data_IF_281119167928
#
_entry.id   IF_281119167928
#
_cell.length_a   1.000
_cell.length_b   1.000
_cell.length_c   1.000
_cell.angle_alpha   90.00
_cell.angle_beta   90.00
_cell.angle_gamma   90.00
#
_symmetry.space_group_name_H-M   'P 1'
#
loop_
_entity.id
_entity.type
_entity.pdbx_description
1 polymer ?
#
# COMPACT_ATOMS: atom_id res chain seq x y z
N UNK A 1 17.88 -1.09 -13.35
CA UNK A 1 17.24 -0.24 -14.69
C UNK A 1 16.11 -1.03 -14.66
N UNK A 2 14.91 -0.06 -14.22
CA UNK A 2 13.65 -0.86 -14.73
C UNK A 2 13.49 -0.05 -16.04
N UNK A 3 13.26 -1.30 -16.97
CA UNK A 3 13.03 -0.88 -18.30
C UNK A 3 11.46 -0.02 -18.70
N UNK A 4 12.04 0.88 -19.30
CA UNK A 4 10.97 1.84 -19.89
C UNK A 4 9.60 1.16 -20.04
N UNK A 5 8.62 1.96 -19.85
CA UNK A 5 7.27 1.44 -20.54
C UNK A 5 7.54 1.13 -21.96
N UNK A 6 8.02 1.66 -22.76
CA UNK A 6 7.96 1.18 -24.37
C UNK A 6 9.06 -0.41 -24.64
N UNK A 7 10.19 -0.48 -24.02
CA UNK A 7 10.77 -1.19 -23.84
C UNK A 7 10.30 -2.74 -23.57
N UNK A 8 9.11 -2.16 -22.80
CA UNK A 8 8.94 -3.61 -21.90
C UNK A 8 7.10 -4.15 -23.07
N UNK A 9 6.90 -2.83 -23.82
CA UNK A 9 5.92 -3.63 -24.63
C UNK A 9 6.32 -4.13 -25.99
N UNK A 10 7.79 -3.84 -26.22
CA UNK A 10 8.52 -4.32 -27.12
C UNK A 10 8.65 -5.72 -27.13
N UNK A 11 8.81 -5.61 -25.52
CA UNK A 11 9.43 -6.99 -25.60
C UNK A 11 8.36 -8.06 -25.22
N UNK A 12 7.51 -7.60 -24.54
CA UNK A 12 6.18 -8.41 -25.03
C UNK A 12 5.48 -8.69 -26.38
N UNK A 13 5.95 -7.81 -27.72
CA UNK A 13 5.87 -8.38 -29.24
C UNK A 13 4.50 -7.33 -29.28
N UNK A 14 4.68 -6.63 -28.54
CA UNK A 14 2.91 -5.98 -28.85
C UNK A 14 3.48 -4.93 -29.84
N UNK A 15 4.67 -4.45 -30.17
CA UNK A 15 5.57 -3.20 -30.75
C UNK A 15 6.57 -3.51 -31.48
N UNK A 16 7.21 -2.95 -32.60
CA UNK A 16 8.50 -2.99 -32.90
C UNK A 16 9.27 -1.99 -32.41
N UNK A 17 10.63 -2.29 -32.87
CA UNK A 17 11.64 -1.22 -32.63
C UNK A 17 11.27 -0.09 -33.00
N UNK A 18 11.13 0.02 -34.55
CA UNK A 18 10.95 0.87 -34.99
C UNK A 18 9.77 1.95 -35.01
N UNK A 19 8.14 1.60 -34.65
CA UNK A 19 7.45 1.81 -33.78
C UNK A 19 7.37 2.44 -32.76
N UNK A 20 8.47 2.20 -31.64
CA UNK A 20 8.65 2.44 -30.72
C UNK A 20 9.57 3.92 -30.72
N UNK A 21 10.27 3.61 -31.62
CA UNK A 21 11.58 5.16 -32.15
C UNK A 21 10.16 5.96 -32.53
N UNK A 22 9.12 5.97 -33.55
CA UNK A 22 8.42 6.83 -33.76
C UNK A 22 7.37 7.39 -32.84
N UNK A 23 7.11 6.36 -31.77
CA UNK A 23 6.15 6.74 -30.58
C UNK A 23 6.98 7.83 -29.94
N UNK A 24 8.33 7.47 -29.16
CA UNK A 24 9.68 8.43 -28.91
C UNK A 24 9.33 9.64 -29.68
N UNK A 25 9.79 9.97 -30.90
CA UNK A 25 9.60 11.04 -31.62
C UNK A 25 8.39 11.64 -31.40
N UNK A 26 7.40 10.90 -31.35
CA UNK A 26 6.12 11.95 -31.66
C UNK A 26 5.96 12.63 -29.50
N UNK A 27 6.28 12.04 -28.88
CA UNK A 27 6.64 11.84 -27.06
C UNK A 27 6.96 13.35 -27.23
N UNK A 28 8.66 13.31 -28.28
CA UNK A 28 9.91 14.62 -27.95
C UNK A 28 8.92 16.12 -28.65
N UNK A 29 8.36 15.45 -29.72
CA UNK A 29 7.13 16.38 -30.40
C UNK A 29 6.34 17.09 -29.78
N UNK A 30 5.30 16.45 -28.75
CA UNK A 30 3.59 16.94 -28.01
C UNK A 30 3.60 16.64 -26.91
N UNK A 31 5.16 15.76 -26.58
CA UNK A 31 4.52 15.20 -25.19
C UNK A 31 3.84 14.46 -24.82
N UNK A 32 3.50 14.10 -23.70
CA UNK A 32 2.46 12.93 -23.02
C UNK A 32 3.40 11.65 -22.86
N UNK A 33 2.38 10.61 -21.85
CA UNK A 33 3.35 9.56 -21.89
C UNK A 33 3.16 8.71 -23.23
N UNK A 34 4.32 7.58 -23.18
CA UNK A 34 4.54 6.70 -23.93
C UNK A 34 3.14 6.32 -24.58
N UNK A 35 2.81 5.36 -23.63
CA UNK A 35 1.74 4.54 -24.11
C UNK A 35 0.41 5.72 -24.59
N UNK A 36 0.46 7.04 -24.41
CA UNK A 36 -0.62 7.56 -25.01
C UNK A 36 -0.33 7.67 -26.69
N UNK A 37 1.02 8.01 -26.60
CA UNK A 37 1.49 8.03 -28.03
C UNK A 37 1.64 6.92 -28.74
N UNK A 38 1.63 5.74 -28.25
CA UNK A 38 1.40 4.88 -29.20
C UNK A 38 0.07 4.61 -29.68
N UNK A 39 -1.34 4.47 -28.15
CA UNK A 39 -2.47 4.55 -28.81
C UNK A 39 -2.42 5.98 -30.20
N UNK A 40 -2.10 7.16 -29.61
CA UNK A 40 -2.51 8.03 -30.88
C UNK A 40 -1.69 7.98 -32.36
N UNK A 41 -0.82 6.64 -32.26
CA UNK A 41 -0.27 6.65 -34.27
C UNK A 41 -1.01 5.19 -34.08
N UNK A 42 -1.95 4.71 -33.49
CA UNK A 42 -2.71 3.56 -33.38
C UNK A 42 -2.26 2.41 -33.50
N UNK A 43 -0.98 2.32 -32.59
CA UNK A 43 0.13 0.97 -32.53
C UNK A 43 -0.15 0.27 -31.44
N UNK A 44 -1.34 0.54 -30.95
CA UNK A 44 -1.73 -0.34 -29.40
C UNK A 44 -3.02 0.39 -29.63
N UNK A 45 -4.28 -0.67 -29.02
CA UNK A 45 -5.51 0.31 -28.52
C UNK A 45 -5.42 0.45 -26.70
N UNK A 46 -6.00 0.87 -26.49
CA UNK A 46 -6.57 1.35 -24.87
C UNK A 46 -6.30 0.03 -24.32
N UNK A 47 -7.23 -0.62 -24.79
CA UNK A 47 -7.42 -2.16 -24.18
C UNK A 47 -5.70 -3.02 -24.03
N UNK A 48 -5.54 -2.65 -24.45
CA UNK A 48 -4.04 -3.68 -25.20
C UNK A 48 -3.15 -2.66 -24.11
N UNK A 49 -2.63 -1.55 -23.61
CA UNK A 49 -2.47 -0.81 -22.86
C UNK A 49 -2.96 -0.90 -21.26
N UNK A 50 -3.96 -1.42 -20.84
CA UNK A 50 -4.74 -1.61 -20.01
C UNK A 50 -4.43 -2.92 -19.40
N UNK A 51 -4.66 -3.80 -20.38
CA UNK A 51 -4.28 -5.64 -20.26
C UNK A 51 -2.56 -5.90 -20.21
N UNK A 52 -1.42 -4.77 -20.88
CA UNK A 52 -0.21 -4.24 -20.16
C UNK A 52 0.03 -4.78 -19.04
N UNK A 53 -0.65 -3.19 -18.72
CA UNK A 53 -0.34 -3.17 -16.86
C UNK A 53 -0.97 -4.26 -15.92
N UNK A 54 -1.94 -5.03 -16.78
CA UNK A 54 -2.86 -5.84 -15.65
C UNK A 54 -1.67 -7.21 -15.35
N UNK A 55 -1.19 -7.55 -14.28
CA UNK A 55 -0.31 -8.65 -13.89
C UNK A 55 -1.44 -9.65 -13.66
N UNK A 56 -1.24 -10.91 -14.23
CA UNK A 56 -1.76 -12.45 -13.73
C UNK A 56 -0.50 -13.19 -12.85
N UNK A 57 -0.51 -13.57 -12.01
CA UNK A 57 0.35 -14.63 -11.72
C UNK A 57 -0.10 -15.87 -12.24
N UNK A 58 1.08 -16.24 -13.56
CA UNK A 58 1.08 -17.93 -13.42
C UNK A 58 1.25 -18.66 -12.94
N UNK A 59 0.50 -19.79 -12.82
CA UNK A 59 0.87 -21.16 -12.20
C UNK A 59 2.33 -22.04 -12.64
N UNK A 60 3.32 -21.68 -11.99
CA UNK A 60 4.06 -23.18 -12.39
C UNK A 60 3.85 -24.27 -12.52
N UNK A 61 4.27 -24.70 -13.92
CA UNK A 61 4.46 -26.68 -14.03
C UNK A 61 5.26 -27.20 -14.01
N UNK A 62 6.09 -26.69 -13.19
CA UNK A 62 7.01 -27.07 -12.51
C UNK A 62 8.16 -26.81 -11.47
N UNK A 63 8.98 -27.27 -10.92
CA UNK A 63 9.90 -26.57 -9.55
C UNK A 63 10.99 -25.77 -10.13
N UNK A 64 11.55 -25.99 -11.82
CA UNK A 64 11.83 -24.86 -12.52
C UNK A 64 11.77 -23.63 -13.04
N UNK A 65 10.10 -23.83 -13.47
CA UNK A 65 9.14 -22.51 -13.17
C UNK A 65 8.68 -21.80 -11.87
N UNK A 66 9.56 -22.19 -10.84
CA UNK A 66 8.93 -21.68 -9.02
C UNK A 66 10.06 -20.37 -9.45
N UNK A 67 11.37 -20.50 -9.85
CA UNK A 67 12.16 -19.57 -10.01
C UNK A 67 13.32 -19.77 -8.41
N UNK A 68 13.06 -20.95 -7.86
CA UNK A 68 13.26 -21.42 -6.08
C UNK A 68 13.91 -22.60 -6.16
N UNK A 69 15.34 -22.55 -5.98
CA UNK A 69 15.68 -23.95 -5.84
C UNK A 69 15.57 -24.65 -5.67
N UNK A 70 15.08 -26.22 -5.56
CA UNK A 70 14.43 -27.37 -5.45
C UNK A 70 14.93 -27.59 -3.76
N UNK A 71 15.94 -27.35 -3.29
CA UNK A 71 16.71 -27.62 -2.08
C UNK A 71 15.48 -26.61 -0.98
N UNK A 72 15.45 -25.78 -1.48
CA UNK A 72 15.10 -24.76 -0.21
C UNK A 72 13.29 -25.44 -0.27
N UNK A 73 12.74 -25.51 -1.53
CA UNK A 73 11.14 -25.91 -1.74
C UNK A 73 11.02 -27.52 -0.27
N UNK A 74 11.91 -28.13 -0.59
CA UNK A 74 12.34 -29.40 0.12
C UNK A 74 12.14 -28.88 1.30
N UNK A 75 12.86 -28.20 2.12
CA UNK A 75 13.12 -27.63 3.33
C UNK A 75 11.86 -27.20 4.02
N UNK A 76 11.39 -26.07 2.86
CA UNK A 76 10.41 -25.89 3.14
C UNK A 76 9.15 -26.44 3.42
N UNK A 77 8.48 -28.12 2.44
CA UNK A 77 7.76 -28.63 2.43
C UNK A 77 8.33 -29.90 4.37
N UNK A 78 9.69 -29.96 4.33
CA UNK A 78 9.21 -30.61 5.75
C UNK A 78 9.14 -29.86 7.03
N UNK A 79 9.10 -29.10 7.10
CA UNK A 79 9.02 -27.58 7.94
C UNK A 79 7.80 -27.81 8.05
N UNK A 80 6.51 -27.88 7.02
CA UNK A 80 5.19 -27.74 7.45
C UNK A 80 4.46 -29.33 7.35
N UNK A 81 5.16 -30.37 7.20
CA UNK A 81 4.62 -31.40 7.86
C UNK A 81 5.39 -32.31 9.02
N UNK A 82 6.32 -31.25 10.04
CA UNK A 82 6.38 -31.18 11.16
C UNK A 82 5.59 -30.91 12.06
N UNK A 83 4.42 -29.76 11.78
CA UNK A 83 3.70 -29.46 12.29
C UNK A 83 2.01 -30.39 11.98
N UNK A 84 1.57 -30.77 10.91
CA UNK A 84 0.63 -31.60 10.19
C UNK A 84 0.29 -32.44 11.21
N UNK A 85 1.74 -33.59 10.92
CA UNK A 85 2.11 -34.81 11.48
C UNK A 85 1.49 -35.98 10.52
N UNK A 86 0.17 -35.70 10.44
CA UNK A 86 0.01 -36.64 9.26
C UNK A 86 -1.22 -35.97 7.84
N UNK A 87 -1.17 -35.70 6.77
CA UNK A 87 -1.00 -34.82 5.75
C UNK A 87 -1.61 -35.28 4.56
N UNK A 88 -2.17 -34.87 3.32
CA UNK A 88 -2.23 -35.41 1.92
C UNK A 88 -1.72 -33.97 1.54
N UNK A 89 -1.57 -34.11 -0.63
CA UNK A 89 -0.97 -33.36 -1.06
C UNK A 89 -1.41 -32.18 -0.77
N UNK A 90 -3.42 -32.22 -1.07
CA UNK A 90 -4.27 -31.32 -1.16
C UNK A 90 -3.58 -30.30 0.50
N UNK A 91 -3.29 -30.48 1.47
CA UNK A 91 -2.84 -29.83 2.70
C UNK A 91 -2.10 -29.35 2.44
N UNK A 92 -0.67 -29.69 1.91
CA UNK A 92 0.26 -28.55 1.61
C UNK A 92 0.18 -28.08 0.34
N UNK A 93 -0.57 -28.07 -0.51
CA UNK A 93 -0.58 -27.22 -1.92
C UNK A 93 -1.51 -26.03 -1.08
N UNK A 94 -2.32 -26.18 -0.04
CA UNK A 94 -3.57 -25.12 0.72
C UNK A 94 -2.27 -24.31 1.27
N UNK A 95 -1.27 -25.05 2.31
CA UNK A 95 -0.36 -24.21 2.79
C UNK A 95 0.78 -23.39 2.21
N UNK A 96 1.26 -24.17 1.44
CA UNK A 96 2.72 -24.07 0.92
C UNK A 96 2.42 -22.69 -0.69
N UNK A 97 1.32 -23.19 -0.93
CA UNK A 97 0.63 -22.62 -2.53
C UNK A 97 0.91 -22.75 -3.52
N UNK A 98 1.76 -23.89 -3.66
CA UNK A 98 2.34 -24.60 -4.89
C UNK A 98 1.36 -25.64 -5.28
N UNK A 99 2.17 -25.69 -6.52
CA UNK A 99 0.93 -26.81 -7.00
C UNK A 99 0.51 -27.95 -6.55
N UNK A 100 -0.23 -28.67 -6.89
CA UNK A 100 -0.18 -30.42 -6.43
C UNK A 100 1.18 -31.38 -7.10
N UNK A 101 1.56 -30.68 -8.39
CA UNK A 101 2.29 -31.66 -9.29
C UNK A 101 3.97 -31.04 -8.17
N UNK A 102 3.91 -29.98 -7.80
CA UNK A 102 5.49 -29.75 -7.59
C UNK A 102 5.35 -30.51 -6.18
N UNK A 103 4.57 -30.03 -5.23
CA UNK A 103 4.36 -30.99 -4.12
C UNK A 103 4.71 -32.17 -4.43
N UNK A 104 3.91 -33.10 -5.29
CA UNK A 104 4.23 -34.46 -5.26
C UNK A 104 5.44 -34.76 -5.89
N UNK A 105 5.74 -34.31 -6.29
CA UNK A 105 7.31 -34.29 -7.10
C UNK A 105 8.27 -34.49 -5.78
N UNK A 106 8.51 -33.80 -5.05
CA UNK A 106 9.46 -33.43 -4.00
C UNK A 106 9.23 -34.76 -2.89
N UNK A 107 7.66 -34.54 -2.81
CA UNK A 107 6.80 -35.83 -1.71
C UNK A 107 7.84 -37.07 -2.14
N UNK A 108 7.85 -37.59 -3.37
CA UNK A 108 8.37 -38.47 -3.88
C UNK A 108 9.52 -39.07 -4.05
N UNK A 109 10.46 -37.61 -3.80
CA UNK A 109 12.00 -38.14 -3.13
C UNK A 109 11.64 -38.23 -1.84
N UNK A 110 11.30 -37.23 -1.38
CA UNK A 110 11.39 -37.27 0.66
C UNK A 110 10.88 -39.08 0.98
N UNK A 111 10.11 -39.28 0.31
CA UNK A 111 9.99 -40.94 0.24
C UNK A 111 11.15 -41.75 0.04
N UNK A 112 11.78 -41.38 -0.73
CA UNK A 112 13.11 -42.31 -1.65
C UNK A 112 14.06 -42.47 -0.08
N UNK A 113 14.42 -40.40 0.16
CA UNK A 113 15.42 -40.38 1.27
C UNK A 113 14.77 -41.09 2.59
N UNK A 114 13.78 -41.43 2.91
CA UNK A 114 12.86 -42.17 4.18
C UNK A 114 12.59 -41.12 4.96
N UNK A 115 12.56 -40.05 4.48
CA UNK A 115 12.30 -38.74 5.50
C UNK A 115 10.35 -38.74 6.05
N UNK A 116 9.80 -39.50 4.82
CA UNK A 116 8.57 -39.56 4.65
C UNK A 116 7.82 -40.63 4.40
N UNK A 117 6.60 -41.63 4.58
CA UNK A 117 5.98 -42.85 4.32
C UNK A 117 4.81 -42.17 4.21
N UNK A 118 3.97 -43.94 3.82
CA UNK A 118 2.44 -43.26 3.58
C UNK A 118 2.29 -43.90 4.73
N UNK A 119 1.48 -43.19 5.35
CA UNK A 119 0.34 -43.54 7.08
C UNK A 119 -0.88 -44.39 6.13
N UNK A 120 -1.54 -43.98 5.15
CA UNK A 120 -2.90 -44.79 4.40
C UNK A 120 -2.83 -44.99 2.94
N UNK A 121 -2.71 -45.79 2.43
CA UNK A 121 -2.95 -45.81 0.88
C UNK A 121 -3.66 -45.20 0.44
N UNK A 122 -3.86 -44.68 -0.74
CA UNK A 122 -5.14 -44.45 -1.40
C UNK A 122 -4.63 -44.67 -2.62
N UNK A 123 -5.67 -44.83 -3.89
CA UNK A 123 -5.55 -45.24 -5.05
C UNK A 123 -4.70 -44.77 -6.09
N UNK A 124 -3.99 -43.55 -5.98
CA UNK A 124 -2.59 -42.59 -6.40
C UNK A 124 -2.06 -41.84 -5.23
N UNK A 125 -0.92 -41.95 -5.83
CA UNK A 125 -0.18 -41.14 -4.56
C UNK A 125 -0.41 -40.19 -4.41
N UNK A 126 -1.01 -39.10 -5.28
CA UNK A 126 -1.67 -38.08 -4.80
C UNK A 126 -2.87 -37.95 -3.74
N UNK A 127 -3.47 -39.11 -3.87
CA UNK A 127 -4.94 -39.35 -2.43
C UNK A 127 -4.45 -39.66 -1.57
N UNK A 128 -3.30 -40.65 -1.73
CA UNK A 128 -2.45 -41.43 -0.17
C UNK A 128 -2.30 -39.84 0.87
N UNK A 129 -2.72 -40.72 1.99
CA UNK A 129 -2.12 -39.90 3.22
C UNK A 129 -0.56 -40.56 3.77
N UNK A 130 0.13 -39.02 4.05
CA UNK A 130 1.54 -39.51 4.27
C UNK A 130 1.47 -38.94 5.63
N UNK A 131 2.68 -39.86 6.55
CA UNK A 131 3.25 -39.81 7.64
C UNK A 131 4.99 -38.93 7.48
N UNK A 132 5.30 -38.38 8.76
CA UNK A 132 7.09 -38.11 9.23
C UNK A 132 7.68 -39.73 9.73
N UNK A 133 8.87 -39.89 8.88
CA UNK A 133 9.63 -40.73 9.71
C UNK A 133 10.14 -40.14 10.89
N UNK A 134 11.09 -40.57 11.58
CA UNK A 134 12.05 -40.22 12.78
C UNK A 134 13.00 -39.29 12.22
N UNK A 135 13.60 -39.74 11.24
CA UNK A 135 14.52 -39.10 10.36
C UNK A 135 13.99 -37.92 10.21
N UNK A 136 12.85 -37.87 9.13
CA UNK A 136 12.22 -36.69 9.06
C UNK A 136 11.88 -35.64 9.93
N UNK A 137 11.65 -36.00 11.07
CA UNK A 137 11.50 -35.24 12.22
C UNK A 137 12.17 -34.38 12.68
N UNK A 138 13.88 -35.11 12.25
CA UNK A 138 14.84 -34.78 13.05
C UNK A 138 15.32 -33.86 12.14
N UNK A 139 15.11 -33.64 10.75
CA UNK A 139 15.78 -33.45 9.40
C UNK A 139 14.83 -31.21 9.79
N UNK A 140 13.59 -31.84 9.71
CA UNK A 140 12.66 -30.93 10.21
C UNK A 140 13.60 -29.91 11.30
N UNK A 141 13.31 -30.17 12.59
CA UNK A 141 13.52 -29.76 13.48
C UNK A 141 14.48 -29.11 13.43
N UNK A 142 16.39 -29.66 12.54
CA UNK A 142 17.19 -28.83 12.49
C UNK A 142 16.90 -27.56 11.48
N UNK A 143 15.63 -27.80 10.37
CA UNK A 143 15.81 -26.99 9.59
C UNK A 143 14.59 -25.66 10.80
N UNK A 144 14.12 -26.03 11.35
CA UNK A 144 13.64 -25.04 12.62
C UNK A 144 14.35 -24.20 13.26
N UNK A 145 15.31 -24.89 13.62
CA UNK A 145 16.47 -23.84 14.04
C UNK A 145 17.36 -22.94 13.18
N UNK A 146 17.69 -23.58 12.10
CA UNK A 146 18.25 -22.41 11.28
C UNK A 146 16.93 -20.84 10.33
N UNK A 147 15.17 -21.57 10.52
CA UNK A 147 14.27 -20.84 10.06
C UNK A 147 12.99 -21.15 10.41
N UNK A 148 12.17 -20.86 11.22
CA UNK A 148 11.16 -21.02 11.68
C UNK A 148 9.66 -20.76 10.50
N UNK A 149 10.60 -19.84 9.55
CA UNK A 149 9.51 -19.76 8.78
C UNK A 149 8.34 -21.10 7.86
N UNK A 150 7.09 -20.86 7.95
CA UNK A 150 6.18 -22.30 7.77
C UNK A 150 4.81 -21.57 7.49
N UNK A 151 4.91 -20.95 5.82
CA UNK A 151 3.56 -20.19 5.41
C UNK A 151 4.01 -20.35 4.20
N UNK A 152 3.42 -19.68 3.02
CA UNK A 152 3.32 -19.87 1.77
C UNK A 152 4.50 -19.62 1.18
N UNK A 153 5.16 -20.62 -0.07
CA UNK A 153 6.35 -20.58 -0.55
C UNK A 153 6.47 -19.23 -1.21
N UNK A 154 7.63 -18.47 -0.90
CA UNK A 154 8.05 -17.78 -1.65
C UNK A 154 8.26 -17.30 -2.82
N UNK A 155 8.29 -16.25 -3.58
CA UNK A 155 8.64 -15.87 -5.04
C UNK A 155 9.93 -15.58 -5.21
N UNK A 156 10.64 -15.71 -6.31
CA UNK A 156 11.59 -14.70 -6.46
C UNK A 156 11.80 -13.52 -6.47
N UNK A 157 12.80 -13.03 -6.24
CA UNK A 157 13.08 -11.18 -6.16
C UNK A 157 12.85 -10.70 -7.69
N UNK A 158 13.70 -11.63 -8.53
CA UNK A 158 13.07 -11.05 -9.87
C UNK A 158 11.42 -10.79 -10.23
N UNK A 159 10.86 -12.17 -10.11
CA UNK A 159 9.21 -12.10 -10.48
C UNK A 159 8.51 -11.00 -9.38
N UNK A 160 9.24 -10.78 -8.02
CA UNK A 160 8.19 -9.31 -7.38
C UNK A 160 8.80 -8.05 -8.14
N UNK A 161 9.72 -8.11 -8.73
CA UNK A 161 10.59 -6.77 -8.91
C UNK A 161 9.61 -6.64 -10.60
N UNK A 162 9.21 -7.83 -11.22
CA UNK A 162 8.85 -7.79 -12.25
C UNK A 162 7.29 -7.60 -12.29
N UNK A 163 6.42 -7.88 -10.93
CA UNK A 163 5.06 -7.75 -10.52
C UNK A 163 4.79 -6.49 -10.68
N UNK A 164 5.26 -6.13 -10.02
CA UNK A 164 5.63 -4.39 -8.89
C UNK A 164 5.54 -3.73 -10.39
N UNK A 165 7.03 -3.85 -11.28
CA UNK A 165 6.74 -3.08 -12.51
C UNK A 165 5.94 -3.20 -13.40
N UNK A 166 4.67 -4.31 -13.57
CA UNK A 166 4.04 -4.31 -14.29
C UNK A 166 2.69 -3.35 -13.80
N UNK A 167 2.42 -3.82 -12.53
CA UNK A 167 1.16 -3.08 -11.96
C UNK A 167 1.21 -1.40 -11.13
N UNK A 168 2.23 -0.76 -12.08
CA UNK A 168 2.97 0.16 -12.04
C UNK A 168 1.48 1.55 -11.22
N UNK A 169 1.97 2.16 -10.40
CA UNK A 169 0.86 3.19 -9.91
C UNK A 169 1.10 3.97 -10.99
N UNK A 170 1.77 4.57 -11.48
CA UNK A 170 2.08 5.38 -12.03
C UNK A 170 1.09 5.29 -13.96
N UNK A 171 0.21 3.85 -14.36
CA UNK A 171 -0.70 3.47 -15.27
C UNK A 171 -2.10 4.08 -14.83
N UNK A 172 -1.87 4.88 -13.27
CA UNK A 172 -3.29 4.65 -12.82
C UNK A 172 -3.75 5.92 -13.30
N UNK A 173 -4.86 6.49 -13.60
CA UNK A 173 -5.77 7.33 -14.39
C UNK A 173 -6.44 8.02 -13.25
N UNK A 174 -6.72 8.68 -12.18
CA UNK A 174 -7.16 9.48 -11.40
C UNK A 174 -8.36 10.59 -11.76
N UNK A 175 -9.94 10.01 -12.31
CA UNK A 175 -10.54 11.24 -13.30
C UNK A 175 -11.30 12.18 -12.11
N UNK A 176 -12.06 13.26 -11.62
CA UNK A 176 -12.82 13.81 -11.82
C UNK A 176 -13.88 13.37 -10.63
N UNK A 177 -14.52 12.37 -11.25
CA UNK A 177 -15.24 11.18 -10.61
C UNK A 177 -14.69 10.08 -9.60
N UNK A 178 -14.00 9.71 -9.72
CA UNK A 178 -13.03 8.93 -8.48
C UNK A 178 -12.53 9.90 -7.53
N UNK A 179 -12.21 10.96 -7.88
CA UNK A 179 -12.28 12.07 -6.33
C UNK A 179 -13.56 12.77 -5.67
N UNK A 180 -14.43 12.65 -6.55
CA UNK A 180 -15.73 13.53 -6.02
C UNK A 180 -16.66 12.15 -5.41
N UNK A 181 -16.35 10.81 -5.82
CA UNK A 181 -16.54 9.75 -4.84
C UNK A 181 -15.85 9.78 -3.57
N UNK A 182 -14.70 9.54 -3.67
CA UNK A 182 -14.06 9.42 -2.46
C UNK A 182 -13.74 10.77 -1.37
N UNK A 183 -14.25 11.91 -1.92
CA UNK A 183 -14.52 13.12 -1.66
C UNK A 183 -15.93 13.45 -0.83
N UNK A 184 -16.77 12.33 -1.46
CA UNK A 184 -18.39 12.24 -1.00
C UNK A 184 -18.77 12.78 0.48
N UNK A 185 -17.64 12.30 1.48
CA UNK A 185 -18.62 12.82 2.58
C UNK A 185 -17.42 14.10 3.63
N UNK A 186 -17.05 14.59 2.41
CA UNK A 186 -15.91 15.87 3.14
C UNK A 186 -16.12 17.35 1.86
N UNK A 187 -15.80 18.22 2.49
CA UNK A 187 -16.07 19.61 1.92
C UNK A 187 -15.02 19.95 1.23
N UNK A 188 -14.78 19.93 -0.27
CA UNK A 188 -13.74 20.28 -0.70
C UNK A 188 -13.95 21.26 -2.51
N UNK A 189 -13.41 22.16 -2.65
CA UNK A 189 -13.66 22.99 -3.63
C UNK A 189 -13.53 22.42 -5.12
N UNK A 190 -14.22 22.76 -6.28
CA UNK A 190 -13.37 22.09 -7.05
C UNK A 190 -12.56 22.54 -7.66
N UNK A 191 -11.81 23.44 -7.50
CA UNK A 191 -9.96 23.88 -7.91
C UNK A 191 -9.23 22.84 -6.97
N UNK A 192 -9.70 22.52 -6.04
CA UNK A 192 -8.20 21.90 -4.80
C UNK A 192 -8.66 20.52 -5.52
N UNK A 193 -10.09 20.14 -5.89
CA UNK A 193 -10.47 18.79 -6.75
C UNK A 193 -9.11 18.79 -8.04
N UNK A 194 -9.12 19.46 -8.93
CA UNK A 194 -8.44 19.54 -9.79
C UNK A 194 -6.69 19.38 -9.42
N UNK A 195 -6.64 20.37 -8.44
CA UNK A 195 -5.11 20.56 -8.06
C UNK A 195 -4.47 19.20 -7.33
N UNK A 196 -5.28 18.33 -6.79
CA UNK A 196 -5.06 17.08 -6.14
C UNK A 196 -5.33 15.50 -7.35
N UNK A 197 -6.05 16.10 -8.19
CA UNK A 197 -5.83 14.76 -9.34
C UNK A 197 -5.18 15.20 -10.07
N UNK A 198 -4.77 16.43 -10.64
CA UNK A 198 -2.95 16.71 -10.98
C UNK A 198 -2.33 16.37 -10.38
N UNK A 199 -1.80 16.23 -9.10
CA UNK A 199 -0.60 15.39 -8.31
C UNK A 199 -0.92 13.99 -7.90
N UNK A 200 -1.82 13.19 -7.81
CA UNK A 200 -1.71 11.85 -7.71
C UNK A 200 -1.33 11.34 -9.51
N UNK A 201 -2.36 11.87 -10.61
CA UNK A 201 -1.99 11.58 -12.06
C UNK A 201 -0.17 11.89 -12.06
N UNK A 202 0.18 12.51 -11.79
CA UNK A 202 1.32 12.80 -11.66
C UNK A 202 2.99 11.51 -11.26
N UNK A 203 2.17 11.33 -10.24
CA UNK A 203 2.91 9.70 -9.88
C UNK A 203 3.86 10.41 -9.28
N UNK A 204 4.10 11.36 -8.37
CA UNK A 204 5.27 12.09 -7.56
C UNK A 204 5.03 12.50 -6.66
N UNK A 205 5.61 12.50 -5.31
CA UNK A 205 5.78 12.79 -4.36
C UNK A 205 4.86 14.16 -3.78
N UNK A 206 3.75 14.15 -2.90
CA UNK A 206 3.04 14.90 -3.14
C UNK A 206 3.47 15.40 -1.40
N UNK A 207 3.48 16.64 -1.02
CA UNK A 207 3.46 17.70 0.47
C UNK A 207 2.38 18.07 0.69
N UNK A 208 1.75 17.80 1.57
CA UNK A 208 0.27 18.11 2.27
C UNK A 208 0.82 18.82 3.25
N UNK A 209 0.86 20.36 3.53
CA UNK A 209 1.46 21.45 4.56
C UNK A 209 0.50 22.64 4.75
N UNK A 210 0.22 23.03 6.28
CA UNK A 210 -0.44 23.97 6.80
C UNK A 210 -0.85 23.69 8.08
N UNK A 211 -1.42 24.78 8.89
CA UNK A 211 -2.24 24.47 9.85
C UNK A 211 -3.05 23.07 10.47
N UNK A 212 -3.13 23.45 11.59
CA UNK A 212 -3.23 21.88 12.49
C UNK A 212 -5.03 21.80 12.32
N UNK A 213 -5.83 20.84 12.35
CA UNK A 213 -7.36 20.55 12.06
C UNK A 213 -7.72 20.57 10.56
N UNK A 214 -6.66 21.04 9.33
CA UNK A 214 -7.40 21.43 8.33
C UNK A 214 -7.38 20.10 7.24
N UNK A 215 -7.42 18.85 8.03
CA UNK A 215 -7.91 17.64 7.55
C UNK A 215 -7.39 17.16 6.27
N UNK A 216 -5.85 17.75 6.60
CA UNK A 216 -4.54 16.99 6.03
C UNK A 216 -4.61 15.40 5.35
N UNK A 217 -4.66 14.66 6.92
CA UNK A 217 -4.78 13.32 7.19
C UNK A 217 -5.63 12.43 6.42
N UNK A 218 -6.63 13.14 6.52
CA UNK A 218 -8.16 12.71 5.84
C UNK A 218 -8.39 12.96 4.43
N UNK A 219 -7.75 14.03 3.82
CA UNK A 219 -7.45 14.17 1.99
C UNK A 219 -6.21 12.87 1.77
N UNK A 220 -5.17 12.58 2.43
CA UNK A 220 -4.04 11.41 2.15
C UNK A 220 -5.14 10.69 2.17
N UNK A 221 -6.06 9.77 3.14
CA UNK A 221 -7.00 8.68 3.20
C UNK A 221 -7.63 8.04 1.66
N UNK A 222 -8.37 9.67 1.74
CA UNK A 222 -9.32 9.72 1.39
C UNK A 222 -8.60 9.61 -0.33
N UNK A 223 -7.00 10.01 -0.70
CA UNK A 223 -7.02 9.85 -1.49
C UNK A 223 -6.38 8.25 -2.25
N UNK A 224 -6.23 7.89 -1.06
CA UNK A 224 -5.62 6.18 -0.74
C UNK A 224 -7.04 5.32 -1.08
N UNK A 225 -8.08 5.93 -0.92
CA UNK A 225 -9.50 5.15 -1.34
C UNK A 225 -10.30 5.47 -2.71
N UNK A 226 -9.49 6.37 -3.21
CA UNK A 226 -9.59 6.87 -4.70
C UNK A 226 -9.02 6.22 -5.85
N UNK A 227 -7.59 5.65 -5.09
CA UNK A 227 -7.17 4.60 -6.23
C UNK A 227 -7.69 3.24 -6.61
N UNK A 228 -7.89 3.65 -8.17
CA UNK A 228 -8.68 2.09 -9.04
C UNK A 228 -7.71 1.15 -8.62
N UNK A 229 -8.59 0.16 -8.92
CA UNK A 229 -7.94 -1.49 -9.39
C UNK A 229 -7.54 -2.12 -8.39
N UNK A 230 -6.92 -3.55 -8.53
CA UNK A 230 -6.41 -4.13 -7.33
C UNK A 230 -4.99 -4.97 -8.01
N UNK A 231 -4.46 -5.35 -7.42
CA UNK A 231 -2.81 -5.69 -7.43
C UNK A 231 -2.28 -6.87 -6.85
N UNK A 232 -1.66 -7.66 -7.23
CA UNK A 232 -1.48 -8.64 -6.90
C UNK A 232 -0.12 -8.93 -6.27
N UNK A 233 0.18 -9.07 -4.42
CA UNK A 233 1.55 -8.72 -3.68
C UNK A 233 1.89 -10.43 -3.26
N UNK A 234 2.57 -10.74 -3.51
CA UNK A 234 2.85 -12.12 -3.25
C UNK A 234 3.05 -12.47 -1.15
N UNK A 235 3.02 -13.60 -0.69
CA UNK A 235 2.73 -13.47 0.49
C UNK A 235 4.37 -13.11 1.11
N UNK A 236 5.66 -14.11 0.25
CA UNK A 236 7.01 -13.54 0.94
C UNK A 236 7.73 -13.93 -0.28
N UNK A 237 8.61 -12.92 -0.19
CA UNK A 237 9.49 -12.90 -1.44
C UNK A 237 11.19 -13.67 -0.83
N UNK A 238 11.95 -14.10 -1.91
CA UNK A 238 13.24 -14.90 -1.47
C UNK A 238 14.51 -14.01 -1.91
N UNK A 239 15.54 -13.54 -1.13
CA UNK A 239 16.27 -12.55 -1.68
C UNK A 239 17.55 -12.73 -0.68
N UNK A 240 18.60 -13.69 -1.48
CA UNK A 240 19.62 -13.96 -0.80
C UNK A 240 19.88 -15.25 -0.11
N UNK A 241 18.85 -16.01 -0.02
CA UNK A 241 18.22 -17.32 0.54
C UNK A 241 17.71 -17.15 1.73
N UNK A 242 17.38 -15.85 1.83
CA UNK A 242 16.64 -15.41 3.31
C UNK A 242 14.94 -14.82 2.71
N UNK A 243 13.76 -15.13 3.92
CA UNK A 243 12.47 -14.65 3.64
C UNK A 243 12.10 -13.72 3.95
N UNK A 244 11.02 -13.11 3.25
CA UNK A 244 10.91 -11.34 3.19
C UNK A 244 9.56 -11.94 3.03
N UNK A 245 9.14 -11.41 4.68
CA UNK A 245 7.77 -11.49 4.37
C UNK A 245 7.05 -10.37 4.11
N UNK A 246 5.73 -10.48 2.80
CA UNK A 246 5.41 -8.80 2.37
C UNK A 246 4.15 -8.61 3.10
N UNK A 247 3.41 -9.48 2.71
CA UNK A 247 1.77 -9.83 2.77
C UNK A 247 1.48 -9.50 4.00
N UNK A 248 0.49 -8.93 4.87
CA UNK A 248 -0.44 -8.55 6.24
C UNK A 248 -1.40 -8.41 6.30
N UNK A 249 -2.18 -8.57 7.03
CA UNK A 249 -3.75 -8.30 6.84
C UNK A 249 -4.13 -6.88 7.63
N UNK A 250 -3.04 -6.32 7.80
CA UNK A 250 -2.92 -4.75 8.51
C UNK A 250 -2.65 -3.51 7.49
N UNK A 251 -2.17 -4.07 6.66
CA UNK A 251 -1.23 -2.96 5.50
C UNK A 251 -2.19 -3.60 3.96
N UNK A 252 -2.97 -4.93 4.27
CA UNK A 252 -3.27 -5.09 2.66
C UNK A 252 -4.70 -6.02 2.83
N UNK A 253 -6.01 -5.45 1.93
CA UNK A 253 -7.39 -5.59 2.33
C UNK A 253 -7.49 -7.12 1.09
N UNK A 254 -7.21 -7.83 1.68
CA UNK A 254 -7.75 -8.69 0.37
C UNK A 254 -8.84 -8.65 -0.50
N UNK A 255 -9.12 -9.15 -1.66
CA UNK A 255 -9.77 -9.28 -2.47
C UNK A 255 -10.61 -10.31 -2.72
N UNK A 256 -12.12 -10.85 -2.04
CA UNK A 256 -12.45 -12.18 -2.18
C UNK A 256 -12.78 -12.48 -3.16
N UNK A 257 -11.81 -12.75 -4.60
CA UNK A 257 -12.48 -13.72 -5.46
C UNK A 257 -13.38 -15.04 -5.50
N UNK A 258 -14.67 -14.83 -5.74
CA UNK A 258 -15.59 -15.74 -5.68
C UNK A 258 -15.17 -17.36 -6.94
N UNK A 259 -14.63 -16.83 -7.50
CA UNK A 259 -13.57 -17.53 -9.20
C UNK A 259 -12.18 -18.07 -8.78
N UNK A 260 -12.48 -18.97 -8.41
CA UNK A 260 -10.73 -19.58 -7.78
C UNK A 260 -10.18 -20.30 -9.25
N UNK A 261 -10.52 -19.17 -10.02
CA UNK A 261 -8.95 -19.49 -11.28
C UNK A 261 -7.95 -20.40 -11.08
N UNK A 262 -8.35 -21.73 -11.23
CA UNK A 262 -7.52 -23.07 -10.18
C UNK A 262 -6.12 -22.89 -11.33
N UNK A 263 -5.85 -21.57 -12.14
CA UNK A 263 -4.78 -21.32 -13.03
C UNK A 263 -3.85 -20.66 -12.83
N UNK A 264 -4.20 -19.59 -11.21
CA UNK A 264 -3.64 -18.42 -11.07
C UNK A 264 -2.23 -18.79 -10.12
N UNK A 265 -1.08 -19.08 -9.66
CA UNK A 265 -0.46 -18.96 -8.96
C UNK A 265 -0.52 -18.58 -7.35
N UNK A 266 -1.00 -19.39 -6.82
CA UNK A 266 -1.91 -19.04 -4.95
C UNK A 266 -0.44 -18.64 -4.39
N UNK A 267 1.09 -18.46 -4.43
CA UNK A 267 1.77 -18.16 -3.77
C UNK A 267 1.58 -16.24 -3.75
N UNK A 268 1.13 -15.36 -4.67
CA UNK A 268 0.26 -14.23 -4.87
C UNK A 268 -0.92 -14.13 -4.41
N UNK A 269 -1.28 -12.93 -3.25
CA UNK A 269 -2.74 -12.73 -3.15
C UNK A 269 -3.02 -11.48 -3.93
N UNK A 270 -4.61 -11.39 -4.73
CA UNK A 270 -5.14 -10.18 -4.70
C UNK A 270 -5.42 -9.38 -3.84
N UNK A 271 -4.94 -8.12 -3.71
CA UNK A 271 -5.30 -7.29 -2.83
C UNK A 271 -5.82 -5.96 -3.61
N UNK A 272 -6.52 -5.11 -2.68
CA UNK A 272 -6.99 -3.86 -3.30
C UNK A 272 -5.61 -2.57 -3.13
N UNK A 273 -5.71 -1.89 -4.17
CA UNK A 273 -4.17 -1.33 -3.76
C UNK A 273 -3.73 -0.72 -2.61
N UNK A 274 -2.60 -1.11 -2.04
CA UNK A 274 -2.38 -0.96 -0.42
C UNK A 274 -2.07 0.59 -0.21
N UNK A 275 -2.71 1.31 1.18
CA UNK A 275 -2.45 2.32 1.74
C UNK A 275 -2.01 2.13 2.91
N UNK A 276 -0.86 2.56 2.91
CA UNK A 276 -0.06 2.32 4.62
C UNK A 276 0.29 3.70 4.88
N UNK A 277 0.51 4.01 6.44
CA UNK A 277 0.33 5.23 6.73
C UNK A 277 1.15 5.15 7.72
N UNK A 278 1.72 5.88 8.12
CA UNK A 278 3.16 6.06 9.21
C UNK A 278 2.95 7.62 10.07
N UNK A 279 2.71 7.55 11.52
CA UNK A 279 2.76 8.73 12.06
C UNK A 279 4.22 8.77 12.85
N UNK A 280 3.95 9.96 13.51
CA UNK A 280 4.90 9.98 14.84
C UNK A 280 5.86 9.45 15.23
N UNK A 281 5.31 7.80 15.29
CA UNK A 281 6.55 6.72 15.48
C UNK A 281 7.19 6.32 14.68
N UNK A 282 7.34 6.93 13.32
CA UNK A 282 8.38 6.52 11.93
C UNK A 282 9.87 6.81 12.44
N UNK A 283 10.83 5.73 12.48
CA UNK A 283 12.23 5.42 12.51
C UNK A 283 12.92 5.16 11.52
N UNK A 284 13.89 5.38 11.20
CA UNK A 284 14.72 4.81 9.97
C UNK A 284 14.95 3.52 10.08
N UNK A 285 14.59 2.44 11.05
CA UNK A 285 14.46 1.12 11.42
C UNK A 285 13.54 0.91 10.61
N UNK A 286 12.27 1.14 10.62
CA UNK A 286 11.25 0.55 10.30
C UNK A 286 11.27 1.11 8.78
N UNK A 287 12.08 1.59 8.42
CA UNK A 287 12.26 1.92 7.03
C UNK A 287 13.35 0.78 6.50
N UNK A 288 14.23 -0.29 7.29
CA UNK A 288 14.98 -1.08 6.87
C UNK A 288 14.15 -2.13 7.48
N UNK A 289 14.75 -3.20 6.53
CA UNK A 289 14.13 -5.05 6.86
C UNK A 289 14.24 -5.03 8.06
N UNK A 290 13.39 -5.80 8.55
CA UNK A 290 12.94 -5.94 10.35
C UNK A 290 13.23 -7.51 10.28
N UNK A 291 14.51 -8.22 10.99
CA UNK A 291 14.86 -9.40 10.98
C UNK A 291 14.57 -9.35 12.23
N UNK A 292 13.70 -10.88 12.61
CA UNK A 292 13.71 -11.52 13.95
C UNK A 292 14.50 -12.25 14.52
N UNK A 293 15.21 -12.08 15.22
CA UNK A 293 16.05 -13.56 15.90
C UNK A 293 15.68 -14.36 16.06
N UNK A 294 14.65 -14.62 16.78
CA UNK A 294 13.94 -15.70 17.24
C UNK A 294 13.20 -16.46 16.00
N UNK A 295 12.87 -16.23 15.10
CA UNK A 295 11.93 -16.30 14.01
C UNK A 295 13.37 -16.89 12.80
N UNK A 296 14.25 -16.18 12.90
CA UNK A 296 15.06 -16.13 11.70
C UNK A 296 14.04 -15.53 10.19
N UNK A 297 13.39 -15.27 10.16
CA UNK A 297 13.47 -14.27 8.62
C UNK A 297 12.76 -12.77 8.81
N UNK A 298 12.57 -12.16 7.82
CA UNK A 298 12.83 -10.65 7.75
C UNK A 298 11.07 -10.43 7.21
N UNK A 299 10.36 -9.27 8.43
CA UNK A 299 9.38 -8.56 7.50
C UNK A 299 9.48 -7.21 6.70
N UNK A 300 9.11 -7.20 5.58
CA UNK A 300 9.12 -5.99 4.93
C UNK A 300 9.18 -4.75 5.82
N UNK A 301 10.05 -3.57 5.03
CA UNK A 301 9.36 -2.64 5.33
C UNK A 301 7.99 -1.67 4.83
N UNK A 302 7.76 -0.92 5.76
CA UNK A 302 6.62 -0.06 4.77
C UNK A 302 6.41 0.08 3.65
N UNK A 303 7.87 1.11 3.16
CA UNK A 303 7.44 1.11 1.92
C UNK A 303 7.82 0.14 1.00
N UNK A 304 7.94 -1.12 0.88
CA UNK A 304 8.14 -2.05 0.25
C UNK A 304 6.38 -2.68 0.23
N UNK A 305 5.95 -2.92 1.29
CA UNK A 305 4.72 -3.03 1.82
C UNK A 305 3.25 -2.27 0.85
N UNK A 306 3.44 -1.03 0.72
CA UNK A 306 3.10 0.14 0.31
C UNK A 306 3.33 0.27 -1.65
N UNK A 307 4.01 -0.60 -1.78
CA UNK A 307 4.46 -0.89 -3.09
C UNK A 307 2.99 -1.05 -3.99
N UNK A 308 2.97 -0.34 -5.28
CA UNK A 308 1.50 -0.41 -6.33
C UNK A 308 0.46 0.20 -5.77
N UNK A 309 0.74 0.84 -4.14
CA UNK A 309 -0.29 1.96 -3.80
C UNK A 309 -0.08 3.34 -3.15
N UNK A 310 0.00 3.94 -2.04
CA UNK A 310 -0.15 4.95 -1.70
C UNK A 310 0.98 4.71 -0.22
N UNK A 311 1.75 5.63 0.14
CA UNK A 311 2.34 5.60 1.30
C UNK A 311 2.11 7.30 1.94
N UNK A 312 1.41 7.01 3.05
CA UNK A 312 1.39 8.19 3.95
C UNK A 312 2.22 8.56 4.99
N UNK A 313 2.83 9.51 5.29
CA UNK A 313 3.55 9.81 6.06
C UNK A 313 2.98 11.21 6.80
N UNK A 314 2.22 11.01 7.79
CA UNK A 314 1.00 11.93 9.03
C UNK A 314 2.48 12.47 9.81
N UNK A 315 1.54 13.75 10.47
CA UNK A 315 2.66 14.82 11.20
C UNK A 315 4.11 14.62 11.12
N UNK A 316 4.29 14.79 9.50
CA UNK A 316 5.85 14.74 8.96
C UNK A 316 6.61 16.27 9.92
N UNK A 317 7.38 15.97 10.51
CA UNK A 317 8.19 17.34 11.66
C UNK A 317 8.42 16.85 12.72
N UNK A 318 7.33 15.85 13.24
CA UNK A 318 7.20 15.76 14.60
C UNK A 318 7.60 14.34 14.93
N UNK A 319 8.12 13.57 14.46
CA UNK A 319 9.25 12.77 14.82
C UNK A 319 10.11 12.50 15.87
N UNK A 320 10.36 11.20 16.11
CA UNK A 320 11.95 11.21 16.98
C UNK A 320 12.62 11.56 15.84
N UNK A 321 12.67 11.01 15.19
CA UNK A 321 13.97 11.60 13.95
C UNK A 321 14.00 12.46 13.22
N UNK A 322 15.09 13.22 13.15
CA UNK A 322 15.07 14.62 12.75
C UNK A 322 14.66 14.28 11.05
N UNK A 323 13.74 15.02 10.11
CA UNK A 323 12.83 15.29 9.29
C UNK A 323 13.98 15.11 7.89
N UNK A 324 14.90 15.77 8.09
CA UNK A 324 16.17 15.74 7.04
C UNK A 324 16.76 14.67 7.04
N UNK A 325 16.98 13.45 8.20
CA UNK A 325 17.51 12.53 8.01
C UNK A 325 16.72 11.29 7.61
N UNK A 326 15.44 11.51 7.38
CA UNK A 326 14.27 10.90 6.70
C UNK A 326 13.96 10.92 5.45
N UNK A 327 14.20 12.36 5.18
CA UNK A 327 14.31 12.81 3.65
C UNK A 327 15.39 12.57 2.80
N UNK A 328 17.09 12.40 3.47
CA UNK A 328 18.05 11.84 3.05
C UNK A 328 17.80 10.93 2.54
N UNK A 329 17.71 9.57 3.66
CA UNK A 329 17.09 8.27 3.31
C UNK A 329 16.58 7.95 2.20
N UNK A 330 15.33 8.62 1.72
CA UNK A 330 14.60 8.51 0.45
C UNK A 330 14.82 9.53 -0.59
N UNK A 331 15.76 10.42 -0.27
CA UNK A 331 16.12 10.88 -1.73
C UNK A 331 16.44 9.97 -2.79
N UNK A 332 17.06 9.25 -2.45
CA UNK A 332 16.72 7.64 -4.06
C UNK A 332 16.40 7.31 -4.35
N UNK A 333 15.15 6.63 -3.37
CA UNK A 333 14.22 6.41 -3.79
C UNK A 333 13.01 6.93 -4.83
N UNK A 334 12.65 8.07 -3.91
CA UNK A 334 11.69 9.24 -4.50
C UNK A 334 12.38 9.45 -5.97
N UNK A 335 13.51 9.92 -6.08
CA UNK A 335 14.31 9.96 -7.72
C UNK A 335 14.13 9.20 -8.61
N UNK A 336 14.67 7.58 -8.12
CA UNK A 336 14.97 7.15 -9.26
C UNK A 336 13.87 5.37 -9.32
N UNK A 337 13.13 5.83 -8.52
CA UNK A 337 11.89 4.87 -7.78
C UNK A 337 12.34 3.73 -7.47
N UNK A 338 14.02 3.26 -7.00
CA UNK A 338 14.71 2.44 -6.58
C UNK A 338 15.06 2.26 -4.91
N UNK A 339 14.92 1.13 -4.27
CA UNK A 339 15.22 1.45 -2.94
C UNK A 339 16.15 0.02 -2.31
N UNK A 340 17.25 0.48 -1.38
CA UNK A 340 18.13 -0.44 -1.28
C UNK A 340 18.35 -0.82 0.30
N UNK A 341 17.69 -2.17 -0.23
CA UNK A 341 17.77 -3.20 1.48
C UNK A 341 18.62 -3.91 1.62
N UNK A 342 19.30 -4.26 3.02
CA UNK A 342 20.49 -5.06 3.45
C UNK A 342 19.89 -5.84 4.29
N UNK A 343 20.70 -7.00 4.33
CA UNK A 343 20.29 -8.06 4.87
C UNK A 343 21.43 -8.19 6.14
N UNK A 344 20.95 -9.13 7.32
CA UNK A 344 22.17 -9.41 8.44
C UNK A 344 23.37 -10.07 7.62
N UNK A 345 23.35 -10.54 6.25
CA UNK A 345 24.64 -10.67 5.67
C UNK A 345 25.46 -10.04 5.43
N UNK A 346 25.14 -8.65 5.12
CA UNK A 346 25.92 -7.70 4.46
C UNK A 346 25.68 -7.50 2.92
N UNK A 347 24.49 -8.37 2.04
CA UNK A 347 24.32 -8.81 0.98
C UNK A 347 22.59 -7.51 0.78
N UNK A 348 23.31 -6.65 -0.23
CA UNK A 348 22.67 -5.83 -0.12
C UNK A 348 21.65 -5.83 -1.67
N UNK A 349 20.83 -5.46 -1.87
CA UNK A 349 19.42 -5.37 -3.41
C UNK A 349 19.06 -4.61 -3.29
N UNK A 350 18.49 -4.45 -4.77
CA UNK A 350 17.64 -3.27 -5.17
C UNK A 350 15.86 -3.79 -4.92
N UNK A 351 15.22 -2.90 -4.68
CA UNK A 351 13.65 -3.04 -4.45
C UNK A 351 13.00 -2.29 -5.37
N UNK A 352 12.04 -2.16 -5.71
CA UNK A 352 11.22 -1.05 -6.69
C UNK A 352 10.68 -0.09 -5.35
N UNK A 353 10.61 1.22 -5.85
CA UNK A 353 9.80 1.91 -4.79
C UNK A 353 8.78 2.30 -5.74
N UNK A 354 7.80 1.75 -5.83
CA UNK A 354 6.85 2.22 -7.43
C UNK A 354 5.49 2.58 -6.44
N UNK A 355 5.21 3.39 -5.56
CA UNK A 355 4.28 3.77 -4.63
C UNK A 355 3.68 5.43 -4.48
N UNK A 356 2.84 5.91 -4.77
CA UNK A 356 2.62 7.52 -4.55
C UNK A 356 2.83 7.84 -3.00
N UNK A 357 4.00 8.83 -2.88
CA UNK A 357 4.35 9.49 -1.14
C UNK A 357 3.55 10.33 -1.17
N UNK A 358 2.98 10.43 0.20
CA UNK A 358 2.33 11.75 0.53
C UNK A 358 3.08 12.12 1.86
N UNK A 359 3.59 12.92 2.15
CA UNK A 359 4.10 13.71 3.33
C UNK A 359 2.73 14.52 3.94
N UNK A 360 2.00 14.79 5.29
CA UNK A 360 1.37 15.27 5.46
C UNK A 360 1.82 16.05 6.82
N UNK A 361 1.91 17.81 7.12
CA UNK A 361 2.54 18.15 7.64
C UNK A 361 2.09 19.44 8.12
N UNK A 362 2.11 19.96 9.76
CA UNK A 362 1.53 21.79 10.33
C UNK A 362 2.89 22.15 10.19
N UNK A 363 4.28 22.16 9.53
CA UNK A 363 4.87 22.97 9.34
C UNK A 363 5.30 23.24 8.42
N UNK A 364 5.69 25.05 7.91
CA UNK A 364 6.01 25.01 6.64
C UNK A 364 7.26 23.90 5.72
N UNK A 365 7.17 23.90 4.81
CA UNK A 365 7.98 23.36 3.75
C UNK A 365 9.81 23.44 4.13
N UNK A 366 10.09 24.95 4.47
CA UNK A 366 11.43 25.58 4.50
C UNK A 366 12.29 25.28 5.65
N UNK A 367 10.97 25.10 7.02
CA UNK A 367 11.77 24.22 8.18
C UNK A 367 12.05 23.09 7.96
N UNK A 368 11.44 22.16 7.21
CA UNK A 368 11.72 20.91 6.81
C UNK A 368 12.67 20.35 6.40
N UNK A 369 13.19 21.27 4.89
CA UNK A 369 14.03 20.85 4.17
C UNK A 369 14.79 21.86 3.89
N UNK A 370 15.73 21.92 2.93
CA UNK A 370 16.48 22.94 1.86
C UNK A 370 15.83 22.77 0.58
N UNK A 371 15.95 24.16 -0.04
CA UNK A 371 15.70 23.98 -1.81
C UNK A 371 16.40 22.77 -2.57
N UNK A 372 16.95 22.28 -2.15
CA UNK A 372 17.67 21.70 -2.77
C UNK A 372 17.03 20.12 -2.98
N UNK A 373 16.42 19.70 -1.53
CA UNK A 373 15.48 18.55 -1.36
C UNK A 373 13.94 19.36 -1.97
N UNK A 374 13.80 20.49 -1.62
CA UNK A 374 12.51 20.90 -2.13
C UNK A 374 11.90 21.22 -3.62
N UNK A 375 12.70 21.07 -4.17
CA UNK A 375 12.88 20.75 -5.59
C UNK A 375 12.65 19.50 -6.34
N UNK A 376 12.93 18.55 -5.00
CA UNK A 376 12.59 16.65 -5.82
C UNK A 376 10.87 16.48 -5.16
N UNK A 377 10.61 17.37 -4.15
CA UNK A 377 9.42 17.40 -3.76
C UNK A 377 8.33 18.42 -4.82
N UNK A 378 7.58 17.86 -6.05
CA UNK A 378 7.38 18.56 -7.28
C UNK A 378 5.98 19.53 -6.63
N UNK A 379 4.65 18.35 -5.84
CA UNK A 379 3.55 19.35 -5.43
C UNK A 379 3.40 19.62 -3.93
N UNK A 380 3.53 21.29 -3.87
CA UNK A 380 3.27 21.38 -2.48
C UNK A 380 2.28 21.86 -2.19
N UNK A 381 1.63 21.50 -1.83
CA UNK A 381 -0.42 21.74 -2.00
C UNK A 381 -0.45 22.71 -0.29
N UNK A 382 -0.71 23.78 -0.01
CA UNK A 382 -0.91 24.50 0.94
C UNK A 382 -2.47 24.04 1.55
N UNK A 383 -2.94 23.65 2.67
CA UNK A 383 -4.02 23.31 3.02
C UNK A 383 -4.16 24.73 3.94
N UNK A 384 -4.34 25.66 3.81
CA UNK A 384 -5.03 26.45 4.48
C UNK A 384 -6.39 26.49 5.37
N UNK A 385 -6.40 27.65 5.89
CA UNK A 385 -7.83 28.29 6.70
C UNK A 385 -9.08 28.12 5.61
N UNK A 386 -10.19 27.73 6.39
CA UNK A 386 -11.42 27.08 5.73
C UNK A 386 -12.08 28.85 5.30
N UNK A 387 -12.80 29.01 4.33
CA UNK A 387 -13.56 29.99 4.76
C UNK A 387 -15.15 29.77 5.41
N UNK A 388 -15.94 31.19 5.17
CA UNK A 388 -16.96 31.07 5.90
C UNK A 388 -17.52 29.97 5.76
N UNK A 389 -17.89 30.17 3.86
CA UNK A 389 -18.98 29.35 3.41
C UNK A 389 -18.52 27.81 3.40
N UNK A 390 -17.71 27.62 3.19
CA UNK A 390 -16.61 25.94 3.16
C UNK A 390 -17.29 25.72 4.75
N UNK A 391 -16.94 26.71 5.76
CA UNK A 391 -17.07 25.92 7.28
C UNK A 391 -18.70 25.86 7.96
N UNK A 392 -19.15 26.82 7.03
CA UNK A 392 -20.75 26.48 6.74
C UNK A 392 -21.26 25.15 6.07
N UNK A 393 -20.58 24.83 4.83
CA UNK A 393 -21.09 23.30 4.76
C UNK A 393 -20.70 22.30 5.81
N UNK A 394 -19.28 22.00 6.26
CA UNK A 394 -18.79 21.24 7.19
C UNK A 394 -19.83 20.88 8.56
N UNK A 395 -20.30 22.30 9.06
CA UNK A 395 -21.22 22.68 10.37
C UNK A 395 -22.46 21.93 9.91
N UNK A 396 -23.07 22.55 9.31
CA UNK A 396 -24.41 21.63 8.39
C UNK A 396 -24.02 20.42 8.54
N UNK A 397 -23.02 19.83 7.75
CA UNK A 397 -23.18 18.54 7.34
C UNK A 397 -22.85 17.65 8.71
N UNK A 398 -21.91 18.16 10.17
CA UNK A 398 -22.14 17.66 11.63
C UNK A 398 -23.45 17.89 12.14
N UNK A 399 -24.20 18.62 11.85
CA UNK A 399 -25.23 19.03 12.69
C UNK A 399 -26.38 17.75 12.10
N UNK A 400 -26.17 17.56 11.03
CA UNK A 400 -26.93 15.95 10.29
C UNK A 400 -26.13 15.11 10.72
N UNK A 401 -25.27 14.57 10.42
CA UNK A 401 -24.53 13.40 11.44
C UNK A 401 -24.91 13.30 12.61
N UNK A 402 -25.00 14.20 13.89
CA UNK A 402 -24.67 13.93 15.11
C UNK A 402 -26.65 14.43 15.36
N UNK A 403 -27.69 14.72 14.14
CA UNK A 403 -29.74 14.96 14.24
C UNK A 403 -29.77 16.08 14.75
N UNK A 404 -28.28 17.14 14.96
CA UNK A 404 -28.78 18.18 15.74
C UNK A 404 -29.31 19.30 14.59
N UNK A 405 -30.91 19.67 14.84
CA UNK A 405 -31.37 21.07 13.60
C UNK A 405 -30.57 21.63 13.52
N UNK A 406 -29.87 21.77 12.23
CA UNK A 406 -29.35 23.40 11.99
C UNK A 406 -30.02 24.85 12.18
N UNK A 407 -29.33 25.63 12.48
CA UNK A 407 -30.02 27.06 13.01
C UNK A 407 -29.03 27.96 12.36
N UNK A 408 -29.79 28.71 11.55
CA UNK A 408 -28.87 29.98 10.72
C UNK A 408 -28.53 30.92 11.77
N UNK A 409 -29.03 31.22 12.60
CA UNK A 409 -29.34 32.50 13.65
C UNK A 409 -27.86 31.97 14.67
N UNK A 410 -27.63 30.91 15.16
CA UNK A 410 -26.84 30.37 15.70
C UNK A 410 -25.40 30.48 14.79
N UNK A 411 -25.60 29.63 14.08
CA UNK A 411 -24.63 29.84 13.13
C UNK A 411 -23.68 31.21 12.89
N UNK A 412 -24.46 32.51 12.70
CA UNK A 412 -23.97 33.51 12.48
C UNK A 412 -23.67 34.22 13.97
N UNK A 413 -24.05 33.93 15.27
CA UNK A 413 -23.73 34.04 16.18
C UNK A 413 -22.22 33.35 16.69
N UNK A 414 -21.92 32.22 16.11
CA UNK A 414 -20.61 31.87 15.90
C UNK A 414 -19.77 32.49 15.42
N UNK A 415 -19.94 32.71 13.76
CA UNK A 415 -19.23 33.24 13.09
C UNK A 415 -18.76 34.62 13.55
N UNK A 416 -19.48 35.18 14.02
CA UNK A 416 -19.14 36.65 15.12
C UNK A 416 -18.16 36.83 16.02
N UNK A 417 -18.04 35.15 16.66
CA UNK A 417 -17.15 35.08 17.92
C UNK A 417 -15.77 34.92 17.26
N UNK A 418 -15.73 34.19 15.81
CA UNK A 418 -14.54 34.01 15.21
C UNK A 418 -14.05 35.50 15.04
N UNK A 419 -15.18 36.16 14.34
CA UNK A 419 -14.39 37.65 13.78
C UNK A 419 -13.84 38.30 14.91
N UNK A 420 -14.64 38.31 16.45
CA UNK A 420 -14.43 39.35 17.68
C UNK A 420 -12.95 39.05 18.45
N UNK A 421 -12.91 37.26 17.95
CA UNK A 421 -11.74 36.71 19.20
C UNK A 421 -10.64 37.10 18.26
N UNK A 422 -11.02 37.17 16.53
CA UNK A 422 -9.55 36.99 15.79
C UNK A 422 -8.96 35.60 15.27
N UNK A 423 -9.51 34.91 15.77
CA UNK A 423 -9.85 33.39 15.25
C UNK A 423 -10.14 33.01 14.23
N UNK A 424 -9.10 31.97 13.33
CA UNK A 424 -9.39 31.11 11.93
C UNK A 424 -10.12 30.57 12.21
N UNK A 425 -11.08 30.38 11.29
CA UNK A 425 -11.71 28.90 10.97
C UNK A 425 -11.16 27.53 10.60
N UNK A 426 -11.18 26.73 11.29
CA UNK A 426 -10.67 25.40 10.85
C UNK A 426 -11.48 24.27 10.53
N UNK A 427 -10.83 23.57 9.64
CA UNK A 427 -12.12 22.16 9.15
C UNK A 427 -12.44 21.27 10.34
N UNK A 428 -11.76 21.00 11.62
CA UNK A 428 -11.84 20.22 12.58
C UNK A 428 -12.88 20.75 13.74
N UNK A 429 -13.12 22.43 13.82
CA UNK A 429 -13.87 23.31 14.88
C UNK A 429 -15.60 22.99 14.54
N UNK A 430 -15.98 22.40 13.69
CA UNK A 430 -17.41 22.45 14.06
C UNK A 430 -17.61 20.89 14.22
N UNK A 431 -16.76 19.78 14.18
CA UNK A 431 -16.80 18.64 15.37
C UNK A 431 -16.79 18.97 16.38
N UNK A 432 -15.52 19.37 17.28
CA UNK A 432 -15.08 19.35 18.05
C UNK A 432 -15.87 20.40 18.78
N UNK A 433 -16.49 21.63 18.32
CA UNK A 433 -17.75 22.29 19.24
C UNK A 433 -19.57 21.68 19.16
N UNK A 434 -19.67 20.37 18.13
CA UNK A 434 -20.71 19.72 18.42
C UNK A 434 -20.86 18.64 19.17
N UNK A 435 -19.68 18.07 19.05
CA UNK A 435 -18.93 16.95 20.39
C UNK A 435 -19.02 17.30 21.69
N UNK A 436 -18.75 18.97 22.11
CA UNK A 436 -19.02 19.71 23.31
C UNK A 436 -20.19 20.01 23.51
N UNK A 437 -21.09 20.24 22.84
CA UNK A 437 -22.70 20.14 23.31
C UNK A 437 -23.16 18.80 23.36
N UNK A 438 -22.84 18.12 22.29
CA UNK A 438 -23.43 16.62 22.62
C UNK A 438 -22.73 16.01 24.17
N UNK A 439 -21.66 16.27 24.48
CA UNK A 439 -21.17 15.89 26.04
C UNK A 439 -21.35 16.87 26.65
N UNK A 440 -22.07 17.54 27.00
CA UNK A 440 -22.73 18.60 27.84
C UNK A 440 -24.43 18.15 27.88
N UNK A 441 -24.65 17.75 26.66
CA UNK A 441 -26.65 17.10 26.93
C UNK A 441 -26.74 15.84 27.24
N UNK A 442 -25.54 15.39 27.15
CA UNK A 442 -25.27 13.83 27.84
C UNK A 442 -25.42 13.63 29.09
N UNK A 443 -24.34 15.11 29.58
CA UNK A 443 -24.11 14.65 30.64
C UNK A 443 -25.53 15.23 31.97
N UNK A 444 -26.09 16.41 31.27
CA UNK A 444 -27.08 16.55 31.81
C UNK A 444 -28.55 15.85 31.64
N UNK A 445 -28.52 14.57 31.09
CA UNK A 445 -29.81 14.05 30.46
C UNK A 445 -30.94 14.69 29.42
N UNK A 446 -30.63 15.93 29.00
CA UNK A 446 -30.84 16.60 28.01
C UNK A 446 -30.76 16.51 26.41
N UNK A 447 -31.58 16.50 25.39
CA UNK A 447 -31.40 16.87 23.69
C UNK A 447 -30.20 17.27 23.71
N UNK A 448 -29.46 17.14 23.02
CA UNK A 448 -28.28 17.74 22.07
C UNK A 448 -29.46 18.74 21.17
N UNK A 449 -28.71 20.62 21.92
CA UNK A 449 -29.80 21.28 20.50
C UNK A 449 -28.68 22.34 20.70
N UNK A 450 -28.71 22.85 18.81
CA UNK A 450 -28.00 23.75 18.94
C UNK A 450 -28.69 25.95 19.50
N UNK A 451 -27.93 26.18 20.50
CA UNK A 451 -28.49 27.47 20.55
C UNK A 451 -26.78 28.16 20.86
N UNK A 452 -27.66 29.07 21.01
CA UNK A 452 -26.42 30.68 21.47
C UNK A 452 -25.62 30.19 23.03
N UNK A 453 -26.56 29.70 24.30
CA UNK A 453 -25.69 29.01 24.93
C UNK A 453 -25.06 28.15 24.93
N UNK A 454 -25.57 26.57 24.11
CA UNK A 454 -24.59 25.47 24.17
C UNK A 454 -23.46 25.87 23.69
N UNK A 455 -23.43 26.93 22.48
CA UNK A 455 -21.98 27.48 21.62
C UNK A 455 -21.05 28.12 22.60
N UNK A 456 -21.66 29.14 23.33
CA UNK A 456 -21.14 29.47 24.20
C UNK A 456 -20.31 28.68 25.18
N UNK A 457 -21.07 27.55 26.02
CA UNK A 457 -19.76 27.00 26.72
C UNK A 457 -19.16 25.91 25.49
N UNK A 458 -19.99 25.73 25.15
CA UNK A 458 -18.48 24.81 24.09
C UNK A 458 -17.64 25.49 23.50
N UNK A 459 -17.32 26.77 23.38
CA UNK A 459 -16.80 27.81 23.36
C UNK A 459 -15.44 27.85 24.11
N UNK A 460 -16.00 28.11 25.21
CA UNK A 460 -15.37 28.65 26.47
C UNK A 460 -13.88 27.15 26.89
N UNK A 461 -14.63 26.16 26.89
CA UNK A 461 -14.01 24.91 27.13
C UNK A 461 -12.94 24.50 26.07
N UNK A 462 -13.09 24.41 24.75
CA UNK A 462 -12.61 24.19 23.53
C UNK A 462 -11.70 25.37 23.55
N UNK A 463 -11.74 26.53 23.62
CA UNK A 463 -10.77 27.52 23.13
C UNK A 463 -9.61 28.33 24.37
N UNK A 464 -8.49 27.57 25.03
CA UNK A 464 -7.83 28.56 25.58
C UNK A 464 -8.11 30.11 25.34
N UNK A 465 -8.17 30.99 26.57
CA UNK A 465 -7.82 32.33 26.47
C UNK A 465 -6.49 32.41 26.44
#
# INVERSE_FOLDING_TARGET
MIDLLGQRVLKKGLISKDELAKAYERQRLLGGKIGSNLIALGLITESDLTNFFKFTPHEPSNVSETNIETGFITDLILKHCIFLKKFTIEHLTDKIKLPPSVILNIITDLRKDGFIEIAKGGTLLITSQYAMTDSGINRASQLLDECRYVGPAPVSLEDYKYAIGIQTIKSIEITKEHLNNAFSNIVVSEDRIKTYGSAINSAKPIFLYGPPGNGKTTIAECIGHSLPGEVYVPYSVLAGNQIIVVYDQVNHIAVDSKEADNQLDQRWIKIKRPVVIAGGELTLKILDLNFNPNSKYYEAPLQMKANNGLFIVDDFGRQIVDPQTLLNRWIIPLDRQTDFLTLHTGMKFAIPFDQLVIFATNLPPKEIADDAFLRRLKYKIKMDYTTVEEFRKIFENICISNRISFNEDVFNYLIEKYERSQRKLACCHPRDLIDQIIDFASFNMKPAVLTNESIDKAWEYYFVY
#
